data_IF_560791330205
#
_entry.id   IF_560791330205
#
_cell.length_a   1.000
_cell.length_b   1.000
_cell.length_c   1.000
_cell.angle_alpha   90.00
_cell.angle_beta   90.00
_cell.angle_gamma   90.00
#
_symmetry.space_group_name_H-M   'P 1'
#
loop_
_entity.id
_entity.type
_entity.pdbx_description
1 polymer ?
#
# COMPACT_ATOMS: atom_id res chain seq x y z
N UNK A 1 -16.24 -14.55 -1.27
CA UNK A 1 -15.36 -15.76 -0.46
C UNK A 1 -16.08 -16.30 0.82
N UNK A 2 -16.69 -15.26 1.80
CA UNK A 2 -17.26 -15.58 2.90
C UNK A 2 -18.57 -17.20 2.98
N UNK A 3 -19.26 -17.27 2.12
CA UNK A 3 -19.64 -18.72 2.05
C UNK A 3 -18.96 -20.03 2.22
N UNK A 4 -18.12 -19.69 1.13
CA UNK A 4 -17.18 -20.56 1.00
C UNK A 4 -16.23 -21.16 2.15
N UNK A 5 -15.52 -19.89 3.02
CA UNK A 5 -15.12 -19.95 4.26
C UNK A 5 -16.15 -20.82 5.41
N UNK A 6 -17.29 -20.39 5.18
CA UNK A 6 -18.38 -20.81 6.07
C UNK A 6 -18.76 -22.50 6.19
N UNK A 7 -18.64 -23.08 4.51
CA UNK A 7 -18.49 -24.28 3.99
C UNK A 7 -17.59 -25.13 4.74
N UNK A 8 -16.20 -24.65 4.45
CA UNK A 8 -15.00 -25.37 5.33
C UNK A 8 -14.63 -25.30 6.47
N UNK A 9 -15.97 -24.57 7.44
CA UNK A 9 -16.16 -25.15 9.07
C UNK A 9 -15.06 -24.09 9.55
N UNK A 10 -14.39 -22.77 8.77
CA UNK A 10 -13.53 -21.88 9.45
C UNK A 10 -14.52 -21.23 10.60
N UNK A 11 -14.31 -21.36 11.80
CA UNK A 11 -14.83 -20.57 12.98
C UNK A 11 -14.20 -19.45 12.94
N UNK A 12 -14.51 -18.01 11.90
CA UNK A 12 -14.07 -16.52 12.70
C UNK A 12 -15.48 -16.10 13.19
N UNK A 13 -15.34 -14.83 14.06
CA UNK A 13 -16.17 -14.25 14.19
C UNK A 13 -16.85 -12.94 13.34
N UNK A 14 -17.74 -13.25 12.63
CA UNK A 14 -18.31 -12.76 11.73
C UNK A 14 -18.66 -11.49 12.01
N UNK A 15 -19.32 -11.35 13.01
CA UNK A 15 -20.03 -10.37 13.51
C UNK A 15 -18.76 -9.12 13.66
N UNK A 16 -17.27 -9.65 13.88
CA UNK A 16 -16.45 -8.43 13.99
C UNK A 16 -15.88 -8.42 11.85
N UNK A 17 -16.53 -8.93 11.46
CA UNK A 17 -16.08 -8.66 9.57
C UNK A 17 -15.94 -7.03 9.29
N UNK A 18 -14.80 -7.09 8.45
CA UNK A 18 -14.72 -5.76 7.96
C UNK A 18 -14.18 -5.90 6.59
N UNK A 19 -14.87 -4.47 5.66
CA UNK A 19 -14.36 -4.41 4.27
C UNK A 19 -13.56 -3.31 3.97
N UNK A 20 -12.82 -3.18 4.22
CA UNK A 20 -11.56 -1.65 3.82
C UNK A 20 -12.18 -0.85 2.33
N UNK A 21 -12.65 -1.07 1.55
CA UNK A 21 -13.53 0.34 1.05
C UNK A 21 -15.08 0.24 1.03
N UNK A 22 -15.89 -0.33 2.38
CA UNK A 22 -16.41 0.03 3.07
C UNK A 22 -15.79 1.73 3.75
N UNK A 23 -17.14 2.27 3.75
CA UNK A 23 -16.43 4.19 3.90
C UNK A 23 -16.52 4.44 5.88
N UNK A 24 -17.29 3.40 6.39
CA UNK A 24 -17.28 3.16 8.15
C UNK A 24 -15.83 2.74 7.85
N UNK A 25 -15.06 2.04 6.94
CA UNK A 25 -13.53 1.15 7.46
C UNK A 25 -12.90 2.78 7.14
N UNK A 26 -13.15 3.17 5.90
CA UNK A 26 -11.98 3.78 4.74
C UNK A 26 -11.89 5.49 5.50
N UNK A 27 -12.42 6.09 6.12
CA UNK A 27 -12.67 7.16 7.02
C UNK A 27 -11.75 7.78 7.63
N UNK A 28 -11.16 5.95 8.44
CA UNK A 28 -10.21 6.21 9.36
C UNK A 28 -9.15 6.21 8.72
N UNK A 29 -8.42 5.68 7.67
CA UNK A 29 -7.57 5.40 6.43
C UNK A 29 -7.70 7.39 6.46
N UNK A 30 -8.57 7.70 5.64
CA UNK A 30 -7.95 8.94 5.40
C UNK A 30 -8.25 9.91 6.37
N UNK A 31 -8.54 9.84 7.76
CA UNK A 31 -8.29 10.03 9.21
C UNK A 31 -6.44 10.52 9.10
N UNK A 32 -5.98 8.79 9.38
CA UNK A 32 -4.64 8.77 9.54
C UNK A 32 -3.94 9.29 8.44
N UNK A 33 -4.19 9.66 7.71
CA UNK A 33 -3.53 10.11 6.32
C UNK A 33 -3.07 11.52 6.34
N UNK A 34 -4.30 12.42 7.05
CA UNK A 34 -4.55 13.77 7.47
C UNK A 34 -3.33 13.89 8.21
N UNK A 35 -3.66 13.21 9.39
CA UNK A 35 -2.65 13.02 10.90
C UNK A 35 -0.89 13.29 10.34
N UNK A 36 -0.96 12.37 9.46
CA UNK A 36 0.18 11.84 8.99
C UNK A 36 0.80 13.24 8.17
N UNK A 37 -0.06 14.06 7.54
CA UNK A 37 0.09 15.36 6.63
C UNK A 37 0.46 16.11 7.37
N UNK A 38 -0.18 16.52 8.59
CA UNK A 38 -0.62 17.70 9.36
C UNK A 38 1.33 17.48 10.09
N UNK A 39 1.75 16.15 10.37
CA UNK A 39 3.11 15.91 11.23
C UNK A 39 4.30 16.01 9.70
N UNK A 40 4.19 16.56 8.73
CA UNK A 40 5.18 16.18 7.44
C UNK A 40 5.27 14.88 7.10
N UNK A 41 4.68 13.72 7.66
CA UNK A 41 4.79 12.47 7.18
C UNK A 41 4.58 11.65 6.19
N UNK A 42 3.01 12.48 5.62
CA UNK A 42 2.83 12.35 4.39
C UNK A 42 3.39 13.46 3.67
N UNK A 43 3.58 13.38 2.49
CA UNK A 43 4.02 14.29 1.70
C UNK A 43 3.87 14.23 0.24
N UNK A 44 4.01 15.68 -0.47
CA UNK A 44 3.69 15.29 -2.00
C UNK A 44 4.95 16.09 -2.87
N UNK A 45 5.99 15.67 -3.94
CA UNK A 45 7.08 15.37 -4.10
C UNK A 45 7.01 14.98 -5.68
N UNK A 46 7.68 15.66 -6.80
CA UNK A 46 8.16 15.56 -7.94
C UNK A 46 9.66 15.03 -7.85
N UNK A 47 9.69 13.60 -8.34
CA UNK A 47 10.47 12.57 -8.00
C UNK A 47 10.14 11.32 -9.36
N UNK A 48 11.16 10.67 -9.81
CA UNK A 48 11.23 9.68 -10.86
C UNK A 48 10.91 8.52 -9.63
N UNK A 49 9.54 7.98 -10.29
CA UNK A 49 8.86 6.56 -9.88
C UNK A 49 8.84 5.34 -11.02
N UNK A 50 8.93 4.56 -10.54
CA UNK A 50 8.34 3.51 -10.98
C UNK A 50 6.89 3.19 -11.79
N UNK A 51 6.22 3.32 -13.06
CA UNK A 51 5.66 3.44 -13.71
C UNK A 51 5.42 1.63 -14.69
N UNK A 52 3.97 1.13 -14.16
CA UNK A 52 3.33 0.12 -14.67
C UNK A 52 2.81 1.01 -16.09
N UNK A 53 3.48 0.28 -17.29
CA UNK A 53 2.83 0.58 -18.41
C UNK A 53 1.37 0.02 -19.11
N UNK A 54 1.38 -1.49 -18.16
CA UNK A 54 -0.34 -2.08 -18.62
C UNK A 54 -1.39 -1.58 -17.52
N UNK A 55 -0.94 -1.80 -16.42
CA UNK A 55 -1.64 -1.17 -15.43
C UNK A 55 -1.98 0.34 -15.37
N UNK A 56 -1.38 1.11 -16.08
CA UNK A 56 -0.99 2.80 -15.86
C UNK A 56 -1.64 3.26 -14.99
N UNK A 57 -0.52 2.32 -13.67
CA UNK A 57 -0.20 3.15 -12.33
C UNK A 57 1.62 3.33 -11.99
N UNK A 58 1.23 4.09 -10.76
CA UNK A 58 2.55 4.14 -9.70
C UNK A 58 2.78 2.85 -9.23
N UNK A 59 4.60 2.82 -8.91
CA UNK A 59 4.49 1.04 -8.52
C UNK A 59 5.62 1.59 -7.39
N UNK A 60 5.16 0.97 -5.85
CA UNK A 60 6.24 1.27 -4.53
C UNK A 60 7.33 -0.27 -4.92
N UNK A 61 8.13 0.57 -4.84
CA UNK A 61 9.51 -0.70 -5.06
C UNK A 61 9.57 -2.14 -4.57
N UNK A 62 8.31 -2.69 -3.90
CA UNK A 62 8.26 -3.44 -3.30
C UNK A 62 7.51 -4.20 -4.26
N UNK A 63 6.55 -3.67 -4.71
CA UNK A 63 6.02 -4.00 -6.02
C UNK A 63 6.65 -4.75 -6.96
N UNK A 64 7.94 -3.87 -7.54
CA UNK A 64 8.79 -4.23 -8.40
C UNK A 64 9.52 -5.70 -7.74
N UNK A 65 9.39 -6.75 -8.59
CA UNK A 65 10.55 -8.32 -8.53
C UNK A 65 11.94 -7.97 -9.03
N UNK A 66 12.46 -9.38 -8.97
CA UNK A 66 14.16 -8.99 -8.67
C UNK A 66 14.05 -8.99 -10.38
N UNK A 67 13.20 -9.20 -11.66
CA UNK A 67 13.27 -9.13 -13.10
C UNK A 67 13.49 -7.54 -12.91
N UNK A 68 12.97 -6.67 -12.35
CA UNK A 68 12.58 -5.27 -12.44
C UNK A 68 10.74 -5.05 -12.94
N UNK A 69 10.35 -5.83 -13.13
CA UNK A 69 8.64 -6.23 -13.34
C UNK A 69 7.70 -6.07 -12.49
N UNK A 70 6.57 -5.26 -13.36
CA UNK A 70 5.56 -5.55 -12.09
C UNK A 70 4.86 -6.70 -11.28
N UNK A 71 4.81 -6.82 -9.91
CA UNK A 71 4.80 -7.98 -9.26
C UNK A 71 3.23 -8.61 -9.60
N UNK A 72 2.18 -7.63 -10.31
CA UNK A 72 1.13 -8.04 -10.79
C UNK A 72 0.67 -8.29 -12.36
N UNK A 73 1.19 -6.91 -13.11
CA UNK A 73 1.00 -7.38 -14.72
C UNK A 73 2.56 -8.02 -15.41
N UNK A 74 3.43 -8.07 -14.82
CA UNK A 74 4.40 -8.64 -15.34
C UNK A 74 5.42 -7.63 -16.33
N UNK A 75 4.73 -6.93 -16.23
CA UNK A 75 5.14 -5.86 -17.02
C UNK A 75 6.54 -4.69 -16.88
N UNK A 76 8.04 -4.58 -17.66
CA UNK A 76 8.64 -4.01 -17.09
C UNK A 76 8.35 -2.34 -16.58
N UNK A 77 8.95 -2.55 -15.42
CA UNK A 77 8.74 -1.02 -15.00
C UNK A 77 9.45 0.02 -15.47
N UNK A 78 8.67 1.31 -15.97
CA UNK A 78 9.78 2.54 -16.77
C UNK A 78 9.56 3.36 -15.77
N UNK A 79 10.65 3.91 -15.99
CA UNK A 79 11.28 5.45 -15.43
C UNK A 79 9.90 6.46 -15.20
N UNK A 80 9.23 7.26 -14.61
CA UNK A 80 8.94 8.72 -14.84
C UNK A 80 8.68 9.33 -13.89
N UNK A 81 8.76 10.61 -14.11
CA UNK A 81 8.95 11.97 -13.37
C UNK A 81 7.75 12.93 -13.23
N UNK A 82 6.96 12.14 -11.88
CA UNK A 82 5.48 12.41 -11.73
C UNK A 82 5.60 12.93 -10.26
N UNK A 83 4.67 13.79 -10.09
CA UNK A 83 4.11 14.38 -8.69
C UNK A 83 3.13 13.35 -8.33
N UNK A 84 4.06 12.47 -6.93
CA UNK A 84 3.23 11.55 -6.28
C UNK A 84 3.17 11.75 -4.30
N UNK A 85 2.80 11.02 -3.61
CA UNK A 85 2.58 11.00 -2.76
C UNK A 85 3.67 9.86 -2.06
N UNK A 86 4.17 10.51 -0.77
CA UNK A 86 5.32 9.29 -0.28
C UNK A 86 4.77 9.50 1.32
N UNK A 87 5.15 8.48 2.08
CA UNK A 87 5.19 8.62 3.38
C UNK A 87 6.56 8.32 3.94
N UNK A 88 6.76 8.93 4.81
CA UNK A 88 8.56 9.33 5.17
C UNK A 88 8.76 8.18 6.36
N UNK A 89 9.12 7.19 5.74
CA UNK A 89 8.92 5.73 6.56
C UNK A 89 10.56 5.62 7.10
N UNK A 90 11.38 6.39 6.26
CA UNK A 90 13.08 6.52 6.36
C UNK A 90 13.00 7.40 8.10
N UNK A 91 12.20 7.85 8.33
CA UNK A 91 12.13 8.70 9.61
C UNK A 91 11.86 7.49 10.43
N UNK A 92 11.91 6.38 10.05
CA UNK A 92 11.40 5.20 11.14
C UNK A 92 12.35 4.12 10.73
N UNK A 93 13.82 3.93 9.68
CA UNK A 93 14.38 3.18 10.10
C UNK A 93 15.01 2.58 10.90
N UNK A 94 15.83 3.13 12.04
CA UNK A 94 16.29 2.66 13.27
C UNK A 94 15.17 1.93 14.44
N UNK A 95 14.54 2.46 14.32
CA UNK A 95 13.43 1.80 14.59
C UNK A 95 12.72 0.24 14.39
N UNK A 96 12.37 0.67 13.25
CA UNK A 96 12.17 -1.19 12.45
C UNK A 96 13.33 -1.97 12.10
N UNK A 97 14.24 -1.44 12.05
CA UNK A 97 15.36 -2.42 12.40
C UNK A 97 15.74 -3.25 13.51
N UNK A 98 15.27 -3.10 14.70
CA UNK A 98 15.24 -3.63 16.06
C UNK A 98 13.84 -4.96 15.89
N UNK A 99 13.09 -4.53 15.33
CA UNK A 99 12.23 -6.01 15.10
C UNK A 99 12.17 -6.44 13.98
N UNK A 100 12.98 -6.41 13.01
CA UNK A 100 13.62 -7.83 12.30
C UNK A 100 14.26 -8.71 13.00
N UNK A 101 13.81 -9.83 13.40
CA UNK A 101 14.45 -11.11 14.23
C UNK A 101 15.15 -12.04 13.07
#
# INVERSE_FOLDING_TARGET
MRQQLKQLGCAFNWEKELSTCDPIYYKWTQWIFVQLFKQGLAYKKKSFVYWDPVDKTVLALEQIDNDGKSWRSGAKAERKLLNQWYIKTTKFTKVLEKFEI
#
